data_IF_285888255428
#
_entry.id   IF_285888255428
#
_cell.length_a   1.000
_cell.length_b   1.000
_cell.length_c   1.000
_cell.angle_alpha   90.00
_cell.angle_beta   90.00
_cell.angle_gamma   90.00
#
_symmetry.space_group_name_H-M   'P 1'
#
loop_
_entity.id
_entity.type
_entity.pdbx_description
1 polymer ?
#
# COMPACT_ATOMS: atom_id res chain seq x y z
N UNK A 1 20.81 11.67 9.20
CA UNK A 1 20.21 13.14 8.45
C UNK A 1 18.60 12.35 8.07
N UNK A 2 17.81 13.46 7.57
CA UNK A 2 16.20 12.34 6.81
C UNK A 2 16.18 12.08 5.83
N UNK A 3 15.77 11.14 5.42
CA UNK A 3 15.79 10.93 4.03
C UNK A 3 15.04 11.73 3.40
N UNK A 4 15.27 12.29 2.11
CA UNK A 4 14.91 13.31 1.23
C UNK A 4 14.05 12.35 0.24
N UNK A 5 12.43 12.95 -0.17
CA UNK A 5 11.90 11.81 -1.36
C UNK A 5 11.24 12.85 -1.75
N UNK A 6 10.98 12.44 -3.26
CA UNK A 6 9.95 13.39 -3.95
C UNK A 6 8.55 12.48 -4.00
N UNK A 7 7.64 13.01 -4.41
CA UNK A 7 6.79 12.59 -4.89
C UNK A 7 6.04 12.94 -5.87
N UNK A 8 6.16 11.88 -7.46
CA UNK A 8 5.65 12.15 -8.59
C UNK A 8 3.88 11.54 -8.59
N UNK A 9 3.14 12.29 -9.12
CA UNK A 9 1.98 12.30 -8.42
C UNK A 9 1.12 12.56 -7.25
N UNK A 10 0.30 13.76 -6.63
CA UNK A 10 -0.23 13.68 -5.94
C UNK A 10 -1.48 13.69 -5.34
N UNK A 11 -2.01 12.26 -5.89
CA UNK A 11 -3.34 12.28 -6.17
C UNK A 11 -3.86 11.02 -4.45
N UNK A 12 -4.75 10.48 -3.76
CA UNK A 12 -4.81 9.98 -3.11
C UNK A 12 -3.77 9.42 -2.32
N UNK A 13 -2.81 8.44 -2.73
CA UNK A 13 -1.43 7.70 -2.17
C UNK A 13 -0.41 8.78 -2.32
N UNK A 14 -0.30 9.99 -2.73
CA UNK A 14 0.43 10.70 -2.43
C UNK A 14 0.75 11.58 -1.55
N UNK A 15 -0.60 12.11 -1.57
CA UNK A 15 -1.07 13.28 -0.54
C UNK A 15 -0.99 12.36 0.97
N UNK A 16 -1.71 11.00 0.91
CA UNK A 16 -1.48 9.96 2.14
C UNK A 16 -0.50 9.98 2.06
N UNK A 17 0.81 9.70 2.09
CA UNK A 17 2.31 10.05 2.11
C UNK A 17 2.75 10.67 2.99
N UNK A 18 2.54 11.89 2.41
CA UNK A 18 2.81 13.02 3.50
C UNK A 18 1.91 13.76 4.31
N UNK A 19 0.45 13.14 4.50
CA UNK A 19 -0.15 13.22 6.17
C UNK A 19 0.55 12.22 6.69
N UNK A 20 0.92 11.08 6.45
CA UNK A 20 0.72 10.12 7.46
C UNK A 20 2.67 10.38 7.76
N UNK A 21 3.54 11.00 6.66
CA UNK A 21 4.88 11.25 7.54
C UNK A 21 4.71 12.31 8.35
N UNK A 22 3.90 13.63 8.39
CA UNK A 22 3.82 14.55 9.43
C UNK A 22 3.05 14.02 10.50
N UNK A 23 1.80 13.76 10.43
CA UNK A 23 0.63 12.78 11.18
C UNK A 23 1.24 11.82 12.27
N UNK A 24 2.32 11.17 11.70
CA UNK A 24 3.03 10.35 12.83
C UNK A 24 4.29 10.80 13.71
N UNK A 25 4.29 12.35 13.32
CA UNK A 25 5.75 12.87 13.92
C UNK A 25 6.86 12.55 13.30
N UNK A 26 7.42 11.83 12.31
CA UNK A 26 8.39 10.92 11.68
C UNK A 26 9.29 12.16 11.59
N UNK A 27 10.75 11.90 11.42
CA UNK A 27 11.85 12.81 11.79
C UNK A 27 13.03 11.94 10.61
N UNK A 28 12.42 11.27 10.26
CA UNK A 28 13.47 10.16 10.05
C UNK A 28 13.81 10.06 8.35
N UNK A 29 11.94 11.20 8.11
CA UNK A 29 12.03 11.05 6.38
C UNK A 29 11.81 12.24 6.22
N UNK A 30 11.66 12.98 4.77
CA UNK A 30 11.30 14.45 4.58
C UNK A 30 10.85 14.83 3.16
N UNK A 31 9.71 15.18 2.81
CA UNK A 31 9.19 15.04 1.52
C UNK A 31 9.94 16.87 1.14
N UNK A 32 10.49 16.35 0.17
CA UNK A 32 11.16 18.04 -0.51
C UNK A 32 10.86 18.62 -1.91
N UNK A 33 10.12 17.96 -2.31
CA UNK A 33 9.38 17.72 -3.64
C UNK A 33 8.15 17.23 -3.94
N UNK A 34 7.03 17.52 -4.82
CA UNK A 34 5.99 16.94 -5.39
C UNK A 34 6.11 17.68 -6.51
N UNK A 35 5.68 16.76 -7.15
CA UNK A 35 4.73 16.91 -8.90
C UNK A 35 3.36 16.25 -9.09
N UNK A 36 2.38 17.50 -9.25
CA UNK A 36 1.30 17.30 -9.56
C UNK A 36 1.03 18.15 -10.88
N UNK A 37 0.22 17.02 -12.10
CA UNK A 37 -0.53 18.65 -12.84
C UNK A 37 -1.53 19.51 -12.51
N UNK A 38 -2.17 19.56 -11.09
CA UNK A 38 -3.11 20.04 -10.51
C UNK A 38 -2.34 21.22 -10.07
N UNK A 39 -2.95 23.04 -10.13
CA UNK A 39 -2.93 23.96 -9.45
C UNK A 39 -2.07 23.43 -7.89
N UNK A 40 -1.61 24.35 -7.12
CA UNK A 40 -0.70 23.94 -6.09
C UNK A 40 -2.05 24.38 -5.18
N UNK A 41 -2.79 25.37 -4.94
CA UNK A 41 -4.34 26.05 -4.72
C UNK A 41 -4.93 24.51 -4.40
N UNK A 42 -5.41 24.18 -5.42
CA UNK A 42 -6.00 23.25 -5.81
C UNK A 42 -5.13 21.83 -4.89
N UNK A 43 -3.98 21.80 -4.95
CA UNK A 43 -3.41 20.56 -4.38
C UNK A 43 -3.52 20.91 -2.61
N UNK A 44 -3.19 21.98 -2.36
CA UNK A 44 -3.14 22.36 -1.02
C UNK A 44 -4.40 21.88 -0.24
N UNK A 45 -5.39 22.69 -0.62
CA UNK A 45 -6.73 22.18 -0.63
C UNK A 45 -7.45 21.16 -0.79
N UNK A 46 -6.80 19.90 -1.35
CA UNK A 46 -6.62 18.72 -1.08
C UNK A 46 -6.03 17.75 0.00
N UNK A 47 -5.23 18.48 0.46
CA UNK A 47 -4.50 18.25 1.19
C UNK A 47 -4.48 18.73 2.79
N UNK A 48 -5.47 19.67 2.71
CA UNK A 48 -5.99 19.93 4.06
C UNK A 48 -7.44 19.81 4.45
N UNK A 49 -7.98 19.14 3.23
CA UNK A 49 -9.65 18.83 3.70
C UNK A 49 -9.42 17.33 2.73
N UNK A 50 -9.64 16.46 3.35
CA UNK A 50 -10.01 15.08 2.98
C UNK A 50 -11.04 14.13 3.70
N UNK A 51 -12.34 13.91 2.86
CA UNK A 51 -13.63 13.13 3.00
C UNK A 51 -13.15 12.26 3.42
N UNK A 52 -12.03 11.27 3.49
CA UNK A 52 -12.03 9.89 4.11
C UNK A 52 -11.31 10.02 5.61
N UNK A 53 -9.98 10.54 5.68
CA UNK A 53 -9.06 11.01 6.58
C UNK A 53 -9.04 12.20 7.37
N UNK A 54 -10.35 13.17 6.97
CA UNK A 54 -10.84 14.48 8.22
C UNK A 54 -9.79 15.70 7.36
N UNK A 55 -9.83 16.46 8.02
CA UNK A 55 -9.18 17.55 8.04
C UNK A 55 -7.69 17.26 8.56
N UNK A 56 -6.99 17.83 8.10
CA UNK A 56 -5.13 17.77 8.07
C UNK A 56 -5.18 18.51 9.26
N UNK A 57 -4.51 17.96 10.18
CA UNK A 57 -3.85 18.79 11.73
C UNK A 57 -3.40 20.10 11.61
N UNK A 58 -2.52 20.74 10.69
CA UNK A 58 -1.70 21.28 10.46
C UNK A 58 -2.31 22.56 9.01
N UNK A 59 -1.82 23.46 9.72
CA UNK A 59 -2.76 24.74 8.04
C UNK A 59 -1.83 24.49 7.31
N UNK A 60 -2.13 24.04 6.37
CA UNK A 60 -1.21 24.61 4.46
C UNK A 60 -1.21 25.64 4.53
N UNK A 61 0.04 26.17 4.13
CA UNK A 61 0.35 27.44 3.38
C UNK A 61 1.12 26.91 2.02
N UNK A 62 0.58 27.96 1.15
CA UNK A 62 1.25 27.93 -0.30
C UNK A 62 1.33 28.83 -0.96
N UNK A 63 2.04 28.72 -1.91
CA UNK A 63 2.40 29.78 -2.77
C UNK A 63 2.49 28.85 -4.52
N UNK A 64 2.71 29.53 -5.64
CA UNK A 64 2.53 29.43 -6.82
C UNK A 64 3.44 27.93 -6.79
N UNK A 65 4.93 28.27 -6.25
CA UNK A 65 5.88 26.95 -6.47
C UNK A 65 5.88 25.87 -5.34
N UNK A 66 5.42 26.64 -3.99
CA UNK A 66 5.87 26.22 -2.54
C UNK A 66 4.36 25.28 -2.27
N UNK A 67 4.47 24.41 -1.53
CA UNK A 67 3.75 24.04 -0.21
C UNK A 67 4.39 24.15 0.95
N UNK A 68 3.65 23.95 2.14
CA UNK A 68 4.30 23.93 3.57
C UNK A 68 3.05 23.18 4.22
N UNK A 69 3.64 22.23 4.88
CA UNK A 69 2.77 21.19 5.53
C UNK A 69 3.19 21.48 6.82
N UNK A 70 3.62 22.57 7.68
CA UNK A 70 4.48 22.72 9.02
C UNK A 70 5.48 22.12 9.08
N UNK A 71 6.29 21.91 8.29
CA UNK A 71 7.98 21.56 8.13
C UNK A 71 9.03 22.70 7.27
N UNK A 72 8.10 23.55 6.08
CA UNK A 72 8.84 24.13 6.07
C UNK A 72 8.67 23.85 4.52
N UNK A 73 9.21 24.74 3.59
CA UNK A 73 8.10 24.47 1.93
C UNK A 73 8.94 23.51 1.29
N UNK A 74 7.48 22.46 0.31
CA UNK A 74 8.28 21.80 -0.60
C UNK A 74 7.98 22.28 -1.87
N UNK A 75 8.74 22.42 -2.67
CA UNK A 75 8.71 22.61 -4.22
C UNK A 75 7.84 21.75 -4.41
N UNK A 76 7.15 22.93 -5.42
CA UNK A 76 5.68 22.06 -6.15
C UNK A 76 5.72 22.44 -7.69
N UNK A 77 6.11 21.24 -8.61
CA UNK A 77 6.05 21.26 -9.92
C UNK A 77 5.14 20.76 -10.81
N UNK A 78 4.90 21.04 -12.16
CA UNK A 78 3.34 20.72 -12.72
C UNK A 78 3.78 19.65 -13.94
N UNK A 79 5.05 19.51 -14.24
CA UNK A 79 5.50 18.72 -15.51
C UNK A 79 4.83 17.51 -15.63
N UNK A 80 4.27 17.49 -16.75
CA UNK A 80 3.73 16.40 -17.38
C UNK A 80 4.65 15.04 -18.17
N UNK A 81 5.99 15.56 -18.43
CA UNK A 81 7.55 14.57 -19.12
C UNK A 81 8.34 14.61 -17.71
N UNK A 82 7.43 13.07 -16.71
CA UNK A 82 8.86 12.84 -15.71
C UNK A 82 10.74 13.17 -16.30
N UNK A 83 11.04 13.25 -17.19
CA UNK A 83 12.71 13.49 -17.49
C UNK A 83 12.94 14.57 -17.34
N UNK A 84 11.61 16.11 -17.24
CA UNK A 84 11.86 17.15 -16.86
C UNK A 84 12.19 17.46 -15.40
N UNK A 85 11.78 16.47 -14.87
CA UNK A 85 11.63 16.59 -13.37
C UNK A 85 12.86 16.82 -12.42
N UNK A 86 13.11 17.70 -11.61
CA UNK A 86 14.36 18.25 -10.98
C UNK A 86 14.59 17.76 -9.69
N UNK A 87 15.14 16.49 -10.26
CA UNK A 87 15.15 15.46 -8.73
C UNK A 87 16.76 15.09 -8.25
N UNK A 88 17.42 16.48 -8.09
CA UNK A 88 18.77 16.74 -7.81
C UNK A 88 18.96 15.99 -6.04
N UNK A 89 19.55 15.93 -5.84
CA UNK A 89 19.53 15.56 -3.87
C UNK A 89 17.92 14.47 -3.67
N UNK A 90 17.66 13.69 -4.52
CA UNK A 90 16.61 13.15 -3.44
C UNK A 90 17.14 12.02 -3.91
N UNK A 91 16.87 11.17 -2.18
CA UNK A 91 17.57 9.66 -1.69
C UNK A 91 16.33 8.53 -2.30
N UNK A 92 14.81 9.33 -2.49
CA UNK A 92 13.72 8.16 -3.44
C UNK A 92 12.95 9.05 -3.75
N UNK A 93 12.38 8.54 -5.32
CA UNK A 93 11.75 9.00 -5.55
C UNK A 93 10.39 8.22 -5.82
N UNK A 94 9.16 8.56 -4.77
CA UNK A 94 8.11 8.24 -4.82
C UNK A 94 7.07 8.11 -6.32
N UNK A 95 6.90 7.35 -7.03
CA UNK A 95 6.61 7.36 -8.56
C UNK A 95 4.72 6.58 -8.20
N UNK A 96 4.38 7.46 -7.80
CA UNK A 96 2.51 7.66 -7.53
C UNK A 96 1.50 7.92 -8.19
N UNK A 97 1.66 8.04 -9.38
CA UNK A 97 0.93 8.47 -10.68
C UNK A 97 -0.06 7.35 -11.26
N UNK A 98 0.26 5.83 -10.64
CA UNK A 98 -0.36 5.03 -11.49
C UNK A 98 0.07 4.87 -12.67
N UNK A 99 1.28 6.03 -13.54
CA UNK A 99 1.00 6.12 -15.30
C UNK A 99 2.45 5.17 -15.45
N UNK A 100 3.22 5.34 -14.87
CA UNK A 100 4.89 4.83 -14.92
C UNK A 100 5.02 3.75 -14.10
N UNK A 101 4.43 2.69 -14.30
CA UNK A 101 4.62 0.90 -13.23
C UNK A 101 5.20 0.36 -13.91
N UNK A 102 5.97 -0.11 -15.20
CA UNK A 102 7.07 -0.50 -15.46
C UNK A 102 8.37 0.51 -15.08
N UNK A 103 9.47 -1.00 -15.19
CA UNK A 103 10.31 -0.13 -14.76
C UNK A 103 11.49 0.35 -15.86
N UNK A 104 11.23 0.50 -16.69
CA UNK A 104 12.12 1.59 -17.29
C UNK A 104 11.09 2.33 -17.62
N UNK A 105 10.02 2.85 -17.76
CA UNK A 105 9.52 4.19 -17.26
C UNK A 105 9.77 4.66 -15.63
N UNK A 106 9.69 3.74 -14.53
CA UNK A 106 10.01 4.46 -13.73
C UNK A 106 11.16 5.10 -13.47
N UNK A 107 12.28 4.41 -13.92
CA UNK A 107 13.85 4.07 -14.13
C UNK A 107 14.17 5.72 -14.73
N UNK A 108 13.24 6.35 -14.92
CA UNK A 108 13.62 7.84 -15.70
C UNK A 108 13.85 8.85 -14.45
N UNK A 109 13.29 8.57 -13.23
CA UNK A 109 13.57 9.21 -11.87
C UNK A 109 15.19 9.01 -11.79
N UNK A 110 15.28 7.88 -12.41
CA UNK A 110 17.38 8.19 -11.58
C UNK A 110 18.09 8.78 -13.00
N UNK A 111 17.25 8.91 -13.80
CA UNK A 111 18.57 9.88 -14.84
C UNK A 111 18.29 11.81 -14.41
N UNK A 112 17.27 11.54 -13.24
CA UNK A 112 16.84 12.87 -13.14
C UNK A 112 17.50 13.55 -11.98
N UNK A 113 18.30 12.59 -11.25
CA UNK A 113 19.02 12.51 -10.25
C UNK A 113 19.03 11.79 -8.96
N UNK A 114 17.39 11.42 -8.79
CA UNK A 114 17.20 10.43 -7.64
C UNK A 114 18.64 9.26 -7.76
N UNK A 115 18.07 8.95 -6.50
CA UNK A 115 19.27 7.69 -6.30
C UNK A 115 18.33 6.41 -6.33
N UNK A 116 16.72 6.51 -5.96
CA UNK A 116 16.64 5.08 -5.95
C UNK A 116 15.36 5.74 -6.22
N UNK A 117 14.09 4.50 -6.98
CA UNK A 117 12.93 4.71 -7.36
C UNK A 117 11.77 4.16 -6.69
N UNK A 118 10.77 4.08 -5.97
CA UNK A 118 9.51 3.33 -5.00
C UNK A 118 8.16 3.72 -5.86
N UNK A 119 8.16 2.93 -6.45
CA UNK A 119 6.65 2.65 -7.10
C UNK A 119 5.33 2.71 -6.22
N UNK A 120 4.89 2.63 -6.48
CA UNK A 120 3.26 2.85 -4.94
C UNK A 120 2.51 1.84 -5.81
N UNK A 121 2.76 0.85 -6.98
CA UNK A 121 2.05 -0.11 -7.22
C UNK A 121 2.69 -1.21 -8.04
N UNK A 122 2.46 -2.68 -8.42
CA UNK A 122 2.74 -3.79 -9.24
C UNK A 122 3.51 -3.28 -10.14
N UNK A 123 4.83 -3.08 -10.83
CA UNK A 123 5.93 -2.62 -11.28
C UNK A 123 6.20 -3.84 -12.40
N UNK A 124 6.05 -3.80 -13.12
CA UNK A 124 6.67 -4.98 -13.98
C UNK A 124 8.37 -4.50 -14.41
N UNK A 125 8.73 -5.44 -14.40
CA UNK A 125 9.95 -5.90 -14.86
C UNK A 125 11.02 -4.85 -13.20
N UNK A 126 10.50 -4.58 -12.51
CA UNK A 126 10.97 -4.10 -11.17
C UNK A 126 12.41 -4.92 -10.47
N UNK A 127 13.11 -4.20 -10.31
CA UNK A 127 14.47 -4.96 -9.56
C UNK A 127 14.33 -5.72 -8.24
N UNK A 128 13.01 -5.41 -7.43
CA UNK A 128 12.27 -6.45 -6.62
C UNK A 128 10.86 -5.51 -6.47
N UNK A 129 10.22 -6.81 -5.81
CA UNK A 129 8.86 -6.72 -5.80
C UNK A 129 9.28 -6.62 -4.14
N UNK A 130 8.07 -5.41 -3.08
CA UNK A 130 8.75 -5.75 -1.75
C UNK A 130 7.61 -5.46 -1.26
N UNK A 131 7.12 -6.22 0.24
CA UNK A 131 6.51 -5.89 1.48
C UNK A 131 7.14 -6.00 2.66
N UNK A 132 6.76 -4.66 2.78
CA UNK A 132 7.85 -4.58 4.07
C UNK A 132 7.33 -5.31 5.40
N UNK A 133 8.52 -5.34 5.84
CA UNK A 133 7.88 -6.67 7.21
C UNK A 133 7.86 -8.44 6.63
N UNK A 134 7.88 -8.31 5.32
CA UNK A 134 7.99 -9.59 5.40
C UNK A 134 9.27 -10.25 4.13
N UNK A 135 9.68 -9.36 3.07
CA UNK A 135 10.80 -9.26 2.01
C UNK A 135 11.66 -8.20 2.24
N UNK A 136 11.21 -6.57 2.74
CA UNK A 136 12.21 -5.60 2.07
C UNK A 136 13.51 -5.56 2.64
N UNK A 137 14.40 -6.69 3.46
CA UNK A 137 15.83 -6.99 3.81
C UNK A 137 16.31 -7.64 3.24
N UNK A 138 15.59 -8.02 1.67
CA UNK A 138 16.12 -8.78 0.47
C UNK A 138 16.39 -7.57 -0.54
N UNK A 139 16.01 -6.18 0.17
CA UNK A 139 16.63 -4.82 -1.16
C UNK A 139 17.78 -5.02 -0.72
N UNK A 140 18.84 -5.34 -2.05
CA UNK A 140 20.09 -5.03 -2.18
C UNK A 140 20.83 -3.32 -2.68
N UNK A 141 21.81 -2.96 -2.39
CA UNK A 141 22.54 -1.86 -3.07
C UNK A 141 22.42 -1.58 -4.34
N UNK A 142 22.14 -2.73 -5.34
CA UNK A 142 21.74 -3.05 -6.35
C UNK A 142 20.48 -2.54 -7.27
N UNK A 143 19.84 -2.67 -6.01
CA UNK A 143 18.11 -2.49 -6.68
C UNK A 143 17.68 -0.99 -6.98
N UNK A 144 17.43 -0.44 -7.69
CA UNK A 144 17.23 0.91 -7.63
C UNK A 144 15.70 1.08 -8.24
N UNK A 145 15.24 0.44 -8.98
CA UNK A 145 13.47 0.71 -9.15
C UNK A 145 12.52 -0.51 -8.35
N UNK A 146 11.92 0.20 -7.23
CA UNK A 146 11.49 -1.10 -6.29
C UNK A 146 9.97 -0.87 -6.57
N UNK A 147 9.05 -2.13 -6.59
CA UNK A 147 7.99 -2.03 -6.36
C UNK A 147 7.49 -2.47 -4.70
N UNK A 148 6.24 -1.17 -4.16
CA UNK A 148 5.62 -1.61 -3.23
C UNK A 148 4.35 -2.44 -3.20
N UNK A 149 4.58 -3.41 -4.46
CA UNK A 149 3.77 -3.97 -4.54
C UNK A 149 2.33 -3.28 -4.61
N UNK A 150 0.82 -4.16 -3.94
CA UNK A 150 -0.48 -3.71 -4.24
C UNK A 150 -1.07 -3.34 -2.62
N UNK A 151 -1.99 -2.83 -2.18
CA UNK A 151 -2.23 -2.59 -0.80
C UNK A 151 -3.23 -3.89 -0.47
N UNK A 152 -3.69 -4.84 -1.50
CA UNK A 152 -3.81 -5.84 -1.28
C UNK A 152 -3.19 -7.13 -0.99
N UNK A 153 -2.08 -6.98 -1.37
CA UNK A 153 -0.67 -7.62 -1.16
C UNK A 153 0.26 -7.65 -0.01
N UNK A 154 0.33 -6.31 0.00
CA UNK A 154 0.73 -5.34 1.48
C UNK A 154 -0.16 -6.36 2.89
N UNK A 155 -1.34 -5.83 2.69
CA UNK A 155 -2.62 -6.85 3.63
C UNK A 155 -2.13 -8.40 3.83
N UNK A 156 -1.98 -9.14 2.66
CA UNK A 156 -2.35 -10.78 2.52
C UNK A 156 -1.01 -10.81 2.86
N UNK A 157 0.25 -10.87 2.21
CA UNK A 157 1.81 -11.45 2.38
C UNK A 157 1.98 -11.37 4.01
N UNK A 158 2.10 -10.97 4.73
CA UNK A 158 2.32 -11.15 6.16
C UNK A 158 1.70 -12.14 7.10
N UNK A 159 0.33 -12.61 6.78
CA UNK A 159 -0.41 -13.36 7.48
C UNK A 159 0.00 -14.94 6.54
N UNK A 160 -0.47 -14.52 4.99
CA UNK A 160 0.16 -15.90 4.90
C UNK A 160 1.57 -16.42 4.80
N UNK A 161 2.69 -15.73 5.15
CA UNK A 161 3.91 -16.37 5.42
C UNK A 161 3.67 -16.74 6.90
N UNK A 162 3.15 -16.05 7.76
CA UNK A 162 3.15 -16.85 9.57
C UNK A 162 2.57 -17.99 9.18
N UNK A 163 1.45 -18.70 8.81
CA UNK A 163 0.56 -19.55 8.26
C UNK A 163 1.25 -20.29 7.51
N UNK A 164 2.01 -20.10 6.84
CA UNK A 164 2.75 -21.21 5.86
C UNK A 164 3.70 -21.61 6.72
N UNK A 165 4.53 -20.76 7.15
CA UNK A 165 5.90 -20.98 8.27
C UNK A 165 5.42 -22.02 9.04
N UNK A 166 4.65 -22.01 9.93
CA UNK A 166 4.04 -22.70 11.01
C UNK A 166 2.80 -23.99 11.12
N UNK A 167 2.10 -23.85 9.65
CA UNK A 167 1.05 -25.10 9.71
C UNK A 167 0.80 -25.36 7.96
N UNK A 168 2.07 -24.41 6.85
CA UNK A 168 1.93 -24.87 5.99
C UNK A 168 0.40 -25.07 5.03
N UNK A 169 0.71 -23.80 4.00
CA UNK A 169 0.00 -23.59 2.85
C UNK A 169 -0.11 -24.20 2.07
N UNK A 170 -1.15 -25.80 1.43
CA UNK A 170 -0.99 -25.95 0.65
C UNK A 170 -1.96 -25.21 -0.81
N UNK A 171 -2.82 -24.81 -0.70
CA UNK A 171 -3.80 -23.88 -2.04
C UNK A 171 -4.44 -22.60 -1.23
N UNK A 172 -5.08 -22.19 -1.75
CA UNK A 172 -5.80 -20.82 -1.31
C UNK A 172 -6.92 -19.94 -2.47
N UNK A 173 -8.15 -19.93 -2.16
CA UNK A 173 -8.70 -18.57 -2.75
C UNK A 173 -8.95 -17.49 -2.08
N UNK A 174 -8.40 -16.27 -2.22
CA UNK A 174 -9.04 -14.98 -1.65
C UNK A 174 -10.24 -13.99 -2.44
N UNK A 175 -10.64 -13.71 -1.80
CA UNK A 175 -11.75 -12.76 -2.07
C UNK A 175 -11.10 -11.26 -1.77
N UNK A 176 -11.07 -10.24 -2.21
CA UNK A 176 -10.86 -8.95 -1.61
C UNK A 176 -12.35 -8.43 -1.39
N UNK A 177 -12.65 -8.12 -0.49
CA UNK A 177 -13.99 -7.11 -0.51
C UNK A 177 -13.33 -5.95 -0.04
N UNK A 178 -13.39 -4.96 -1.70
CA UNK A 178 -12.36 -3.60 -1.50
C UNK A 178 -13.07 -2.20 -2.17
N UNK A 179 -12.95 -1.42 -0.83
CA UNK A 179 -13.58 0.08 -1.53
C UNK A 179 -13.08 0.31 -2.75
N UNK A 180 -13.90 1.21 -3.26
CA UNK A 180 -13.94 1.70 -4.73
C UNK A 180 -12.73 2.92 -4.67
N UNK A 181 -12.08 2.76 -5.84
CA UNK A 181 -10.45 3.79 -5.67
C UNK A 181 -10.77 4.89 -7.10
N UNK A 182 -9.84 5.66 -6.90
CA UNK A 182 -9.64 6.86 -8.10
C UNK A 182 -10.21 6.48 -9.47
N UNK A 183 -9.89 5.36 -9.88
CA UNK A 183 -10.30 4.49 -11.21
C UNK A 183 -11.35 4.67 -11.60
N UNK A 184 -12.31 4.42 -10.26
CA UNK A 184 -13.80 4.16 -10.42
C UNK A 184 -14.88 5.12 -10.31
N UNK A 185 -15.45 5.24 -11.80
CA UNK A 185 -16.44 6.39 -12.07
C UNK A 185 -17.12 6.52 -10.60
N UNK A 186 -17.66 8.00 -10.30
CA UNK A 186 -19.46 8.16 -9.52
C UNK A 186 -20.37 7.54 -10.46
N UNK A 187 -20.46 8.04 -12.10
CA UNK A 187 -21.43 7.54 -12.50
C UNK A 187 -21.07 6.61 -13.99
N UNK A 188 -21.40 5.56 -14.81
CA UNK A 188 -21.41 5.17 -15.78
C UNK A 188 -20.76 6.19 -16.72
N UNK A 189 -19.16 5.22 -17.15
CA UNK A 189 -18.62 6.09 -18.10
C UNK A 189 -17.63 5.25 -18.61
N UNK A 190 -16.93 5.64 -19.72
CA UNK A 190 -16.16 5.24 -20.44
C UNK A 190 -14.76 4.08 -19.93
N UNK A 191 -14.47 3.08 -19.44
CA UNK A 191 -13.46 1.99 -19.18
C UNK A 191 -13.17 0.90 -19.23
N UNK A 192 -11.76 0.64 -19.74
CA UNK A 192 -11.19 -0.34 -20.32
C UNK A 192 -11.61 -1.77 -20.06
N UNK A 193 -12.25 -1.51 -18.40
CA UNK A 193 -12.88 -3.06 -17.90
C UNK A 193 -14.51 -2.67 -17.81
N UNK A 194 -15.05 -3.42 -18.23
CA UNK A 194 -16.78 -2.80 -18.53
C UNK A 194 -17.46 -3.06 -17.10
N UNK A 195 -16.76 -3.93 -16.15
CA UNK A 195 -17.23 -3.55 -14.60
C UNK A 195 -16.97 -2.72 -13.92
N UNK A 196 -15.77 -1.96 -14.03
CA UNK A 196 -15.51 -0.71 -13.54
C UNK A 196 -15.85 0.43 -13.90
N UNK A 197 -16.38 0.30 -15.42
CA UNK A 197 -17.15 1.26 -15.99
C UNK A 197 -18.41 1.66 -15.32
N UNK A 198 -19.10 0.74 -14.60
CA UNK A 198 -19.69 1.32 -13.46
C UNK A 198 -19.79 1.95 -12.50
N UNK A 199 -20.66 2.54 -12.07
CA UNK A 199 -21.48 3.29 -10.87
C UNK A 199 -20.37 2.63 -9.69
N UNK A 200 -19.27 3.52 -8.78
CA UNK A 200 -19.06 2.87 -8.16
C UNK A 200 -19.26 3.13 -6.47
N UNK A 201 -20.44 4.20 -6.82
CA UNK A 201 -21.60 4.23 -5.25
C UNK A 201 -22.29 3.63 -5.45
N UNK A 202 -22.60 2.62 -6.37
CA UNK A 202 -24.44 1.97 -6.64
C UNK A 202 -24.31 0.69 -6.71
N UNK A 203 -22.97 -0.16 -6.70
CA UNK A 203 -23.09 -1.41 -7.08
C UNK A 203 -21.71 -2.17 -6.88
N UNK A 204 -22.00 -2.92 -6.54
CA UNK A 204 -21.02 -4.15 -5.79
C UNK A 204 -20.57 -4.81 -7.43
N UNK A 205 -19.38 -4.85 -7.82
CA UNK A 205 -18.55 -4.37 -8.63
C UNK A 205 -17.27 -5.72 -8.70
N UNK A 206 -17.03 -7.21 -9.66
CA UNK A 206 -16.91 -8.12 -9.89
C UNK A 206 -15.51 -7.94 -10.67
N UNK A 207 -14.00 -7.77 -10.25
CA UNK A 207 -12.94 -7.29 -11.00
C UNK A 207 -11.87 -8.42 -10.32
N UNK A 208 -10.76 -8.62 -11.72
CA UNK A 208 -9.64 -9.12 -11.70
C UNK A 208 -9.20 -8.48 -10.54
N UNK A 209 -8.18 -9.33 -9.64
CA UNK A 209 -6.81 -9.09 -9.10
C UNK A 209 -5.59 -9.14 -9.08
N UNK A 210 -4.43 -8.50 -9.20
CA UNK A 210 -3.15 -9.81 -9.18
C UNK A 210 -2.83 -10.00 -7.63
N UNK A 211 -3.39 -9.58 -6.90
CA UNK A 211 -2.62 -9.42 -5.38
C UNK A 211 -2.34 -10.72 -4.66
N UNK A 212 -3.23 -11.39 -4.69
CA UNK A 212 -2.65 -13.29 -4.36
C UNK A 212 -1.51 -13.62 -5.17
N UNK A 213 -1.34 -13.32 -7.01
CA UNK A 213 -0.73 -14.04 -7.62
C UNK A 213 1.19 -13.17 -7.18
N UNK A 214 0.48 -11.86 -6.85
CA UNK A 214 2.10 -11.14 -6.52
C UNK A 214 2.76 -11.67 -5.12
N UNK A 215 1.70 -12.29 -4.17
CA UNK A 215 2.69 -12.85 -3.56
C UNK A 215 3.54 -13.61 -3.56
N UNK A 216 3.67 -14.51 -4.48
CA UNK A 216 4.70 -15.50 -4.93
C UNK A 216 5.78 -14.96 -5.61
N UNK A 217 5.58 -13.46 -5.81
CA UNK A 217 7.10 -12.61 -6.23
C UNK A 217 7.43 -12.10 -5.00
N UNK A 218 7.02 -12.04 -3.62
CA UNK A 218 7.35 -11.59 -2.00
C UNK A 218 7.76 -12.70 -1.17
N UNK A 219 6.99 -14.30 -1.83
CA UNK A 219 7.26 -15.22 -0.99
C UNK A 219 7.33 -16.24 -1.93
N UNK A 220 8.37 -16.77 -2.64
CA UNK A 220 8.81 -17.84 -3.84
C UNK A 220 8.10 -19.36 -3.32
N UNK A 221 8.13 -19.65 -2.41
CA UNK A 221 7.41 -20.87 -1.88
C UNK A 221 6.00 -20.93 -1.82
N UNK A 222 5.31 -19.72 -1.89
CA UNK A 222 3.83 -19.60 -2.09
C UNK A 222 3.53 -19.61 -3.57
N UNK A 223 4.21 -19.28 -4.71
CA UNK A 223 4.24 -19.18 -6.24
C UNK A 223 3.37 -20.41 -6.77
N UNK A 224 1.83 -19.81 -7.20
CA UNK A 224 0.76 -20.93 -7.96
C UNK A 224 0.09 -21.43 -6.57
N UNK A 225 0.18 -21.09 -5.27
CA UNK A 225 -0.69 -21.86 -4.60
C UNK A 225 -2.13 -20.92 -4.54
N UNK A 226 -1.67 -19.56 -4.32
CA UNK A 226 -2.81 -18.66 -4.23
C UNK A 226 -3.00 -18.22 -5.61
N UNK A 227 -4.69 -17.81 -5.75
CA UNK A 227 -5.49 -17.51 -6.74
C UNK A 227 -6.57 -16.14 -5.90
N UNK A 228 -7.18 -15.16 -6.70
CA UNK A 228 -8.38 -14.28 -5.82
C UNK A 228 -9.01 -14.01 -7.07
N UNK A 229 -9.85 -12.62 -6.74
CA UNK A 229 -10.81 -11.95 -7.30
C UNK A 229 -10.79 -10.69 -6.31
N UNK A 230 -11.35 -9.52 -6.87
CA UNK A 230 -11.84 -8.61 -5.87
C UNK A 230 -13.47 -8.27 -6.27
N UNK A 231 -14.13 -7.89 -5.31
CA UNK A 231 -15.54 -7.05 -5.25
C UNK A 231 -15.26 -6.05 -4.63
N UNK A 232 -15.36 -5.07 -5.61
CA UNK A 232 -15.32 -4.00 -5.09
C UNK A 232 -16.76 -3.22 -4.68
N UNK A 233 -16.90 -2.64 -3.95
CA UNK A 233 -18.45 -1.97 -2.61
C UNK A 233 -18.32 -0.58 -3.04
N UNK A 234 -19.69 0.27 -2.67
CA UNK A 234 -19.84 1.04 -2.47
C UNK A 234 -19.18 1.65 -0.77
N UNK A 235 -18.05 1.77 -0.59
CA UNK A 235 -17.48 2.22 0.68
C UNK A 235 -16.07 2.79 0.49
N UNK A 236 -15.94 4.22 0.99
CA UNK A 236 -14.98 5.05 0.27
C UNK A 236 -13.34 4.47 0.50
N UNK A 237 -13.70 4.10 1.48
CA UNK A 237 -12.02 3.57 2.49
C UNK A 237 -11.83 2.37 3.24
N UNK A 238 -11.17 1.54 3.51
CA UNK A 238 -11.24 0.34 4.21
C UNK A 238 -11.73 -0.82 3.49
N UNK A 239 -10.64 -1.86 3.24
CA UNK A 239 -11.26 -3.18 2.48
C UNK A 239 -10.84 -4.40 3.26
N UNK A 240 -10.99 -5.40 2.94
CA UNK A 240 -10.82 -6.48 3.66
C UNK A 240 -10.66 -7.50 2.64
N UNK A 241 -9.47 -8.84 3.47
CA UNK A 241 -9.38 -9.93 2.55
C UNK A 241 -9.92 -11.14 2.92
N UNK A 242 -10.79 -11.81 2.55
CA UNK A 242 -11.01 -13.08 3.00
C UNK A 242 -10.64 -14.40 2.08
N UNK A 243 -9.68 -14.68 3.17
CA UNK A 243 -9.21 -16.19 2.36
C UNK A 243 -9.77 -17.16 2.65
N UNK A 244 -9.96 -18.20 1.94
CA UNK A 244 -9.97 -19.51 2.38
C UNK A 244 -8.56 -20.49 1.63
N UNK A 245 -8.24 -21.48 2.69
CA UNK A 245 -7.48 -22.34 2.41
C UNK A 245 -6.66 -23.75 2.86
N UNK A 246 -6.44 -24.25 2.41
CA UNK A 246 -6.10 -25.81 3.05
C UNK A 246 -4.65 -25.97 3.20
N UNK A 247 -4.46 -26.63 4.27
CA UNK A 247 -3.46 -26.70 5.19
C UNK A 247 -2.38 -27.72 4.60
N UNK A 248 -1.62 -28.22 4.90
CA UNK A 248 -0.98 -28.90 4.95
C UNK A 248 -0.82 -30.11 6.14
N UNK A 249 -1.30 -29.95 7.50
CA UNK A 249 -1.35 -30.78 8.27
C UNK A 249 -2.99 -30.42 9.12
N UNK A 250 -3.34 -31.34 10.08
CA UNK A 250 -4.15 -30.59 10.80
C UNK A 250 -4.14 -29.21 11.68
N UNK A 251 -5.02 -28.56 12.00
CA UNK A 251 -4.78 -27.25 12.54
C UNK A 251 -6.45 -27.00 13.12
N UNK A 252 -6.33 -25.81 14.34
CA UNK A 252 -7.62 -25.24 14.87
C UNK A 252 -8.05 -23.87 14.67
N UNK A 253 -8.57 -23.26 15.22
CA UNK A 253 -9.47 -21.83 15.23
C UNK A 253 -8.06 -21.58 16.03
N UNK A 254 -7.75 -21.82 17.41
CA UNK A 254 -7.07 -21.49 18.41
C UNK A 254 -5.31 -21.40 18.20
N UNK A 255 -5.04 -22.79 17.31
CA UNK A 255 -3.47 -22.44 16.53
C UNK A 255 -3.72 -21.00 15.69
N UNK A 256 -4.37 -21.18 14.72
CA UNK A 256 -4.26 -19.91 13.75
C UNK A 256 -4.47 -18.83 14.47
N UNK A 257 -5.50 -18.48 15.38
CA UNK A 257 -5.64 -16.86 16.09
C UNK A 257 -4.36 -16.90 17.43
N UNK A 258 -3.35 -18.02 17.98
CA UNK A 258 -2.48 -17.84 18.49
C UNK A 258 -0.83 -17.25 17.59
N UNK A 259 -0.68 -18.09 16.24
CA UNK A 259 0.32 -17.86 15.58
C UNK A 259 0.23 -16.44 14.66
N UNK A 260 -1.04 -15.52 15.11
CA UNK A 260 -1.11 -14.00 14.50
C UNK A 260 -0.89 -12.96 15.64
N UNK A 261 -1.83 -13.86 16.82
CA UNK A 261 -1.27 -12.89 18.15
C UNK A 261 0.68 -12.72 18.31
N UNK A 262 1.05 -13.87 18.05
CA UNK A 262 2.34 -14.01 18.43
C UNK A 262 3.12 -13.16 17.73
N UNK A 263 3.08 -13.37 16.13
CA UNK A 263 3.65 -12.47 14.86
C UNK A 263 2.93 -11.02 15.62
N UNK A 264 2.11 -10.60 15.61
CA UNK A 264 1.79 -9.66 15.85
C UNK A 264 2.39 -8.51 17.32
N UNK A 265 2.87 -9.51 18.20
CA UNK A 265 3.16 -8.82 19.31
C UNK A 265 5.14 -9.15 19.18
N UNK A 266 5.45 -9.68 18.31
CA UNK A 266 6.82 -9.63 18.44
C UNK A 266 7.38 -9.80 17.02
N UNK A 267 8.47 -9.47 16.82
CA UNK A 267 9.41 -9.90 15.65
C UNK A 267 9.35 -8.39 14.72
N UNK A 268 9.19 -9.27 12.86
CA UNK A 268 9.38 -7.81 11.78
C UNK A 268 8.03 -7.93 11.73
N UNK A 269 6.96 -8.22 12.15
CA UNK A 269 5.43 -7.92 11.78
C UNK A 269 5.30 -6.90 12.60
N UNK A 270 5.77 -6.88 14.45
CA UNK A 270 5.24 -5.97 15.15
C UNK A 270 5.01 -4.37 14.46
N UNK A 271 3.50 -3.82 14.66
CA UNK A 271 3.65 -2.30 14.33
C UNK A 271 2.64 -2.78 13.12
N UNK A 272 3.29 -3.88 11.98
CA UNK A 272 2.79 -4.07 10.54
C UNK A 272 1.50 -4.58 10.78
N UNK A 273 1.39 -6.29 11.35
CA UNK A 273 0.21 -6.70 11.77
C UNK A 273 -0.38 -6.37 13.25
N UNK A 274 -1.50 -6.44 12.78
CA UNK A 274 -2.52 -6.32 14.20
C UNK A 274 -3.26 -7.33 14.57
N UNK A 275 -4.10 -7.40 15.17
CA UNK A 275 -5.39 -8.77 15.46
C UNK A 275 -6.28 -8.03 16.38
N UNK A 276 -7.25 -8.25 16.58
CA UNK A 276 -8.93 -7.94 17.04
C UNK A 276 -9.09 -9.08 17.16
N UNK A 277 -10.22 -8.87 18.07
CA UNK A 277 -11.31 -10.01 18.64
C UNK A 277 -12.83 -9.30 18.64
N UNK A 278 -12.44 -7.73 18.71
CA UNK A 278 -13.50 -6.92 18.77
C UNK A 278 -14.66 -6.89 17.83
N UNK A 279 -15.90 -6.89 17.79
CA UNK A 279 -16.73 -6.97 16.64
C UNK A 279 -16.89 -5.52 15.68
N UNK A 280 -15.96 -5.22 14.97
CA UNK A 280 -15.74 -4.36 13.91
C UNK A 280 -16.44 -3.73 12.93
N UNK A 281 -16.42 -3.74 12.26
CA UNK A 281 -16.82 -3.14 11.26
C UNK A 281 -15.82 -2.12 10.17
N UNK A 282 -15.76 -1.94 8.81
CA UNK A 282 -14.78 -1.23 7.82
C UNK A 282 -14.33 0.00 8.45
N UNK A 283 -15.28 0.85 8.72
CA UNK A 283 -15.42 2.21 9.15
C UNK A 283 -14.02 2.27 10.90
N UNK A 284 -14.27 1.28 11.27
CA UNK A 284 -13.45 1.55 12.24
C UNK A 284 -12.13 1.31 12.36
N UNK A 285 -11.39 0.69 11.00
CA UNK A 285 -10.19 0.65 10.51
C UNK A 285 -9.33 1.84 9.59
N UNK A 286 -10.60 2.59 9.95
CA UNK A 286 -9.94 3.93 8.83
C UNK A 286 -8.64 4.53 9.59
N UNK A 287 -7.56 4.90 8.74
CA UNK A 287 -6.49 5.52 9.58
C UNK A 287 -5.74 4.86 10.39
N UNK A 288 -5.93 3.40 10.11
CA UNK A 288 -4.39 2.44 10.73
C UNK A 288 -3.79 2.59 9.88
N UNK A 289 -2.55 2.66 10.76
CA UNK A 289 -1.09 2.63 10.16
C UNK A 289 -0.70 1.19 9.31
N UNK A 290 -1.51 0.10 10.39
CA UNK A 290 -0.88 -0.90 10.22
C UNK A 290 -1.01 -1.78 8.57
N UNK A 291 -0.69 -2.70 8.15
CA UNK A 291 -1.14 -3.63 6.90
C UNK A 291 -1.99 -4.72 6.68
N UNK A 292 -2.13 -5.01 7.65
CA UNK A 292 -3.13 -6.09 8.01
C UNK A 292 -3.31 -6.60 9.43
N UNK A 293 -4.73 -6.08 9.74
CA UNK A 293 -5.39 -6.24 11.00
C UNK A 293 -6.24 -7.90 11.22
N UNK A 294 -5.83 -8.88 11.79
CA UNK A 294 -6.15 -10.18 11.61
C UNK A 294 -7.54 -10.04 12.58
N UNK A 295 -8.60 -10.28 12.30
CA UNK A 295 -9.66 -10.79 13.10
C UNK A 295 -10.27 -11.77 14.04
N UNK A 296 -9.63 -12.43 14.68
CA UNK A 296 -9.20 -13.90 15.18
C UNK A 296 -11.03 -14.34 15.33
N UNK A 297 -12.19 -13.83 15.69
CA UNK A 297 -13.78 -14.03 15.52
C UNK A 297 -13.63 -14.37 14.15
N UNK A 298 -13.21 -14.08 13.37
CA UNK A 298 -13.57 -14.52 11.98
C UNK A 298 -12.76 -15.93 11.55
N UNK A 299 -12.13 -16.29 12.71
CA UNK A 299 -11.31 -17.30 11.93
C UNK A 299 -12.65 -18.65 12.09
N UNK A 300 -12.39 -19.66 11.01
CA UNK A 300 -13.24 -21.05 10.51
C UNK A 300 -12.03 -22.10 10.45
N UNK A 301 -12.41 -23.01 10.86
CA UNK A 301 -11.74 -24.79 10.53
C UNK A 301 -12.52 -25.65 10.15
N UNK A 302 -12.55 -25.97 9.22
CA UNK A 302 -13.16 -27.26 8.83
C UNK A 302 -12.35 -28.48 8.81
N UNK A 303 -13.04 -29.64 8.95
CA UNK A 303 -12.15 -31.05 9.13
C UNK A 303 -10.87 -31.22 9.33
N UNK A 304 -10.78 -30.34 10.18
CA UNK A 304 -9.09 -29.93 10.48
C UNK A 304 -8.27 -29.20 9.46
N UNK A 305 -8.59 -29.00 8.14
CA UNK A 305 -6.98 -28.38 7.55
C UNK A 305 -7.72 -27.12 5.97
N UNK A 306 -9.32 -27.18 6.11
CA UNK A 306 -10.01 -25.93 5.37
C UNK A 306 -9.84 -24.94 6.03
N UNK A 307 -9.57 -24.00 5.88
CA UNK A 307 -9.25 -22.92 7.14
C UNK A 307 -9.83 -21.18 6.31
N UNK A 308 -10.58 -20.85 7.17
CA UNK A 308 -11.20 -19.31 6.60
C UNK A 308 -10.67 -18.43 7.34
N UNK A 309 -9.72 -17.15 7.03
CA UNK A 309 -9.60 -16.01 7.93
C UNK A 309 -9.77 -14.59 7.16
N UNK A 310 -10.03 -13.77 8.28
CA UNK A 310 -10.91 -12.47 7.13
C UNK A 310 -9.30 -11.32 8.12
N UNK A 311 -9.01 -10.72 7.21
CA UNK A 311 -8.27 -9.72 7.31
C UNK A 311 -8.52 -8.04 6.88
N UNK A 312 -8.17 -7.40 7.98
CA UNK A 312 -9.07 -5.60 7.69
C UNK A 312 -7.43 -4.94 7.45
N UNK A 313 -7.74 -3.94 6.41
CA UNK A 313 -6.69 -2.73 6.03
C UNK A 313 -7.34 -1.69 5.56
N UNK A 314 -6.67 -0.86 5.74
CA UNK A 314 -6.60 0.50 5.28
C UNK A 314 -5.38 0.42 4.14
N UNK A 315 -6.52 0.30 2.76
CA UNK A 315 -5.83 0.48 2.29
C UNK A 315 -5.33 1.66 1.03
N UNK A 316 -5.14 2.35 1.69
CA UNK A 316 -5.04 3.80 1.69
C UNK A 316 -3.57 4.29 2.63
N UNK A 317 -4.12 4.66 4.08
CA UNK A 317 -3.31 4.76 5.36
C UNK A 317 -2.19 3.89 5.03
N UNK A 318 -2.48 2.21 5.57
CA UNK A 318 -1.52 1.24 5.80
C UNK A 318 -0.44 1.88 4.60
N UNK A 319 -1.16 1.80 3.43
CA UNK A 319 -0.30 1.64 2.55
C UNK A 319 0.55 2.72 2.42
N UNK A 320 0.47 4.20 2.69
CA UNK A 320 0.86 5.33 2.68
C UNK A 320 2.09 4.79 3.73
N UNK A 321 2.01 4.26 5.06
CA UNK A 321 2.81 3.96 5.63
C UNK A 321 4.14 2.92 5.25
N UNK A 322 3.32 1.99 4.41
CA UNK A 322 4.59 1.24 3.87
C UNK A 322 5.54 1.66 2.82
N UNK A 323 4.51 2.79 2.46
CA UNK A 323 5.46 3.48 1.31
C UNK A 323 6.87 4.34 2.21
N UNK A 324 6.61 5.05 3.18
CA UNK A 324 7.53 5.81 3.57
C UNK A 324 8.51 4.80 4.33
N UNK A 325 7.95 3.72 5.14
CA UNK A 325 9.31 2.64 5.71
C UNK A 325 10.14 2.54 4.76
N UNK A 326 8.93 1.65 3.46
CA UNK A 326 10.39 1.12 2.43
C UNK A 326 11.13 2.43 2.08
N UNK A 327 11.16 3.64 1.92
CA UNK A 327 11.49 4.42 1.50
C UNK A 327 13.37 4.96 2.56
N UNK A 328 12.63 4.84 3.42
CA UNK A 328 13.49 5.02 4.65
C UNK A 328 14.71 3.79 4.84
N UNK A 329 14.79 2.23 4.90
CA UNK A 329 15.15 1.31 4.25
C UNK A 329 16.02 1.66 2.81
N UNK A 330 15.41 1.37 2.20
CA UNK A 330 16.12 1.83 0.83
C UNK A 330 16.93 2.78 0.61
N UNK A 331 16.92 3.93 1.42
CA UNK A 331 17.35 4.95 1.83
C UNK A 331 19.26 4.58 2.72
N UNK A 332 18.55 3.66 3.25
CA UNK A 332 19.73 3.12 4.79
C UNK A 332 20.79 2.43 4.13
N UNK A 333 20.80 1.97 3.01
CA UNK A 333 21.62 0.66 1.72
C UNK A 333 22.70 1.29 1.03
N UNK A 334 23.01 3.06 1.17
CA UNK A 334 23.66 3.79 0.21
C UNK A 334 22.98 3.77 -1.08
N UNK A 335 24.13 4.80 -1.42
CA UNK A 335 23.77 5.21 -2.94
C UNK A 335 24.37 4.21 -3.89
#
# INVERSE_FOLDING_TARGET
MSVKVAINGFGRIGRNILRAIIESGRTDIEVVAINDLGPVATNAHLLQYDSVHGRFPVKIKHSEKYLDAGRGDIRVTALRNPAELPWQDVDVALECTGVFTDRDKAAIHLKNGANRVLVSAPSKGADKTVVYGVNHTEISAADRVISNASCTTNCLSPVVQILHQNIGIKRGFMTTVHSYTGDQPALDTMHSDLYRARSAALSMIPTSTGAAKAVGLVLPELAGKLDGVAIRVPTPNVSCVDLTFETVRDTSTAEINQIAAAAAAAGPLKGILGVTDEKLVSIDFNHDPRSSIFATDQTKVLDGNLCRVLIWYDNEWGFSNRMADTSVYMASLGA
#
